data_IF_501358065680
#
_entry.id   IF_501358065680
#
_cell.length_a   1.000
_cell.length_b   1.000
_cell.length_c   1.000
_cell.angle_alpha   90.00
_cell.angle_beta   90.00
_cell.angle_gamma   90.00
#
_symmetry.space_group_name_H-M   'P 1'
#
loop_
_entity.id
_entity.type
_entity.pdbx_description
1 polymer ?
#
# COMPACT_ATOMS: atom_id res chain seq x y z
N UNK A 1 16.95 20.35 7.79
CA UNK A 1 15.31 20.01 7.30
C UNK A 1 14.79 19.81 6.24
N UNK A 2 15.31 20.52 5.14
CA UNK A 2 14.96 20.68 3.62
C UNK A 2 15.26 19.22 3.14
N UNK A 3 16.49 18.87 3.59
CA UNK A 3 17.61 17.51 3.04
C UNK A 3 16.87 16.27 3.18
N UNK A 4 15.99 16.17 4.73
CA UNK A 4 15.70 15.27 5.37
C UNK A 4 14.27 15.14 4.72
N UNK A 5 13.38 16.16 4.86
CA UNK A 5 11.93 16.22 3.73
C UNK A 5 11.98 15.30 2.43
N UNK A 6 13.41 16.05 1.92
CA UNK A 6 13.53 15.46 0.36
C UNK A 6 13.87 14.09 0.51
N UNK A 7 14.73 12.96 1.34
CA UNK A 7 14.80 12.08 1.57
C UNK A 7 13.65 11.34 1.85
N UNK A 8 12.81 11.56 2.48
CA UNK A 8 11.48 10.88 2.85
C UNK A 8 10.28 10.89 2.17
N UNK A 9 10.32 12.14 1.18
CA UNK A 9 9.85 12.04 0.03
C UNK A 9 10.09 10.95 -1.62
N UNK A 10 11.46 11.16 -1.52
CA UNK A 10 12.21 10.31 -2.30
C UNK A 10 11.42 8.56 -1.88
N UNK A 11 12.02 8.29 -0.54
CA UNK A 11 11.40 7.25 -0.19
C UNK A 11 9.79 6.86 -0.15
N UNK A 12 9.11 7.72 0.19
CA UNK A 12 7.49 7.64 0.00
C UNK A 12 7.00 7.46 -1.46
N UNK A 13 8.09 7.81 -2.81
CA UNK A 13 7.62 7.69 -3.97
C UNK A 13 8.52 6.12 -3.87
N UNK A 14 8.86 5.95 -4.10
CA UNK A 14 9.87 4.74 -3.72
C UNK A 14 8.25 3.46 -3.51
N UNK A 15 7.75 3.80 -1.95
CA UNK A 15 6.81 2.99 -1.79
C UNK A 15 5.85 3.06 -2.63
N UNK A 16 5.14 4.01 -2.98
CA UNK A 16 4.24 3.84 -4.21
C UNK A 16 4.92 2.97 -5.63
N UNK A 17 5.79 3.45 -6.00
CA UNK A 17 6.31 2.61 -7.10
C UNK A 17 6.71 0.37 -6.81
N UNK A 18 6.63 0.60 -5.48
CA UNK A 18 6.85 -0.63 -5.33
C UNK A 18 5.26 -1.11 -5.03
N UNK A 19 4.45 -0.57 -5.24
CA UNK A 19 2.86 -0.93 -5.17
C UNK A 19 2.53 -1.28 -6.43
N UNK A 20 2.84 0.49 -7.24
CA UNK A 20 2.06 0.36 -8.64
C UNK A 20 3.20 -0.71 -9.70
N UNK A 21 4.23 -0.35 -9.46
CA UNK A 21 4.99 -1.63 -10.51
C UNK A 21 5.20 -3.20 -10.56
N UNK A 22 4.86 -3.91 -9.61
CA UNK A 22 4.28 -4.77 -9.74
C UNK A 22 3.08 -5.21 -10.48
N UNK A 23 2.37 -4.17 -9.97
CA UNK A 23 0.98 -4.40 -10.35
C UNK A 23 0.57 -4.07 -11.93
N UNK A 24 1.58 -3.44 -12.44
CA UNK A 24 1.61 -2.63 -13.97
C UNK A 24 2.33 -3.83 -14.36
N UNK A 25 3.38 -4.60 -13.96
CA UNK A 25 3.90 -5.65 -14.41
C UNK A 25 3.46 -7.17 -14.89
N UNK A 26 2.11 -7.03 -13.89
CA UNK A 26 1.11 -8.12 -14.14
C UNK A 26 -0.35 -8.04 -13.70
N UNK A 27 -1.06 -7.14 -13.97
CA UNK A 27 -1.92 -6.85 -13.63
C UNK A 27 -3.51 -7.73 -13.50
N UNK A 28 -3.07 -9.38 -14.40
CA UNK A 28 -4.16 -9.83 -13.87
C UNK A 28 -3.42 -11.00 -13.25
N UNK A 29 -2.60 -10.82 -12.79
CA UNK A 29 -2.01 -11.87 -11.84
C UNK A 29 -2.69 -12.32 -10.47
N UNK A 30 -3.82 -11.63 -10.10
CA UNK A 30 -4.21 -11.92 -8.98
C UNK A 30 -3.45 -12.59 -7.51
N UNK A 31 -2.29 -12.28 -7.50
CA UNK A 31 -1.40 -12.70 -6.58
C UNK A 31 -0.92 -11.55 -6.01
N UNK A 32 -0.49 -11.23 -4.44
CA UNK A 32 -0.35 -9.66 -4.08
C UNK A 32 1.48 -10.15 -3.56
N UNK A 33 2.25 -9.65 -4.33
CA UNK A 33 3.98 -9.89 -4.14
C UNK A 33 4.08 -8.99 -3.44
N UNK A 34 5.07 -9.49 -1.90
CA UNK A 34 5.71 -8.95 -1.07
C UNK A 34 6.47 -7.36 -0.91
N UNK A 35 6.52 -6.92 -2.64
CA UNK A 35 7.30 -5.43 -2.84
C UNK A 35 5.88 -4.77 -2.75
N UNK A 36 5.11 -4.95 -2.79
CA UNK A 36 3.87 -4.21 -2.82
C UNK A 36 3.12 -4.10 -0.98
N UNK A 37 3.41 -4.98 -0.27
CA UNK A 37 2.85 -5.16 0.94
C UNK A 37 3.87 -4.54 1.87
N UNK A 38 5.35 -3.83 1.19
CA UNK A 38 6.34 -3.39 2.23
C UNK A 38 6.14 -1.91 1.40
N UNK A 39 5.88 -2.01 0.18
CA UNK A 39 5.40 -0.85 -0.49
C UNK A 39 4.39 0.15 0.38
N UNK A 40 3.47 -0.53 0.71
CA UNK A 40 2.11 0.12 1.28
C UNK A 40 2.66 0.42 3.07
N UNK A 41 3.72 -0.84 3.78
CA UNK A 41 3.96 -0.17 5.29
C UNK A 41 5.19 0.87 4.83
N UNK A 42 5.62 1.04 4.01
CA UNK A 42 6.79 2.05 3.60
C UNK A 42 5.61 4.01 3.45
N UNK A 43 4.34 3.58 2.79
CA UNK A 43 3.84 4.33 2.53
C UNK A 43 3.66 4.67 3.68
N UNK A 44 2.76 4.34 4.39
CA UNK A 44 1.88 5.11 5.49
C UNK A 44 3.00 5.25 6.39
N UNK A 45 4.25 5.09 6.87
CA UNK A 45 5.05 5.08 7.83
C UNK A 45 6.00 6.37 7.12
N UNK A 46 6.37 6.66 5.50
CA UNK A 46 7.33 7.77 5.28
C UNK A 46 5.97 8.57 5.23
N UNK A 47 4.80 8.55 4.94
CA UNK A 47 3.53 9.85 4.67
C UNK A 47 3.54 10.20 6.65
N UNK A 48 3.71 9.55 7.53
CA UNK A 48 3.55 9.74 8.85
C UNK A 48 4.75 10.46 9.59
N UNK A 49 5.82 10.11 9.15
CA UNK A 49 7.40 11.37 9.28
C UNK A 49 6.82 12.36 8.33
N UNK A 50 6.48 12.01 7.08
CA UNK A 50 6.62 13.56 6.47
C UNK A 50 5.61 14.68 6.89
N UNK A 51 3.76 14.19 7.38
CA UNK A 51 3.46 14.88 8.14
C UNK A 51 4.16 15.92 9.22
N UNK A 52 4.55 14.61 10.17
CA UNK A 52 5.58 15.74 11.62
C UNK A 52 7.16 16.60 11.47
N UNK A 53 7.77 16.16 9.92
CA UNK A 53 8.72 16.82 9.61
C UNK A 53 7.68 18.24 9.33
N UNK A 54 7.04 18.14 8.65
CA UNK A 54 6.43 19.29 7.77
C UNK A 54 5.68 20.44 8.95
N UNK A 55 4.92 19.76 10.22
CA UNK A 55 4.63 20.43 10.99
C UNK A 55 6.04 21.19 11.97
N UNK A 56 6.84 20.51 12.10
CA UNK A 56 8.01 21.16 12.48
C UNK A 56 8.52 21.94 12.09
N UNK A 57 8.52 22.06 10.72
CA UNK A 57 9.66 23.02 10.01
C UNK A 57 8.63 24.62 8.94
N UNK A 58 7.29 24.39 9.53
CA UNK A 58 6.31 24.76 9.00
C UNK A 58 6.02 26.60 9.88
N UNK A 59 6.36 27.94 9.56
CA UNK A 59 6.18 29.02 9.26
C UNK A 59 4.16 29.04 9.97
N UNK A 60 3.99 29.43 11.00
CA UNK A 60 2.43 29.46 11.34
C UNK A 60 1.41 30.37 10.06
N UNK A 61 1.93 31.04 9.39
CA UNK A 61 1.56 31.46 8.04
C UNK A 61 0.85 30.05 6.73
N UNK A 62 1.88 28.89 6.98
CA UNK A 62 2.04 27.82 6.23
C UNK A 62 1.32 26.73 6.66
N UNK A 63 -0.16 26.91 6.99
CA UNK A 63 -0.78 26.62 7.86
C UNK A 63 -1.06 25.15 6.90
N UNK A 64 -1.07 23.38 7.19
CA UNK A 64 -1.25 22.43 6.88
C UNK A 64 -2.57 22.55 6.59
N UNK A 65 -2.93 21.96 4.96
CA UNK A 65 -4.44 21.89 5.17
C UNK A 65 -4.94 20.07 5.80
N UNK A 66 -5.08 20.29 6.80
CA UNK A 66 -5.28 19.01 7.71
C UNK A 66 -6.51 17.72 6.79
N UNK A 67 -7.63 18.84 5.91
CA UNK A 67 -8.10 18.01 5.32
C UNK A 67 -7.64 16.72 4.42
N UNK A 68 -6.72 17.72 4.18
CA UNK A 68 -5.95 17.20 2.32
C UNK A 68 -5.20 16.12 3.39
N UNK A 69 -4.47 16.01 4.40
CA UNK A 69 -3.66 15.53 5.32
C UNK A 69 -4.49 14.02 5.39
N UNK A 70 -5.92 14.31 6.17
CA UNK A 70 -6.84 13.13 6.71
C UNK A 70 -7.27 12.39 5.56
N UNK A 71 -7.62 12.92 4.31
CA UNK A 71 -7.78 12.25 3.17
C UNK A 71 -6.62 11.14 2.80
N UNK A 72 -5.24 11.61 2.34
CA UNK A 72 -4.16 10.65 2.15
C UNK A 72 -4.02 9.73 3.03
N UNK A 73 -4.12 9.76 4.68
CA UNK A 73 -4.12 9.24 5.68
C UNK A 73 -4.64 8.05 5.05
N UNK A 74 -6.17 8.23 5.36
CA UNK A 74 -7.06 7.08 5.23
C UNK A 74 -6.85 6.81 4.19
N UNK A 75 -6.77 7.25 2.98
CA UNK A 75 -6.42 6.56 1.90
C UNK A 75 -4.91 5.41 1.66
N UNK A 76 -4.01 6.38 2.38
CA UNK A 76 -2.84 4.84 2.63
C UNK A 76 -3.11 3.91 3.46
N UNK A 77 -3.95 4.10 4.49
CA UNK A 77 -4.41 3.20 5.52
C UNK A 77 -5.00 2.01 4.78
N UNK A 78 -6.18 2.19 3.95
CA UNK A 78 -6.97 1.48 3.41
C UNK A 78 -6.37 0.71 2.08
N UNK A 79 -5.20 1.25 1.54
CA UNK A 79 -4.47 0.51 0.46
C UNK A 79 -3.34 -0.59 1.65
N UNK A 80 -2.89 -0.13 2.54
CA UNK A 80 -1.88 -0.96 3.14
C UNK A 80 -3.05 -1.97 4.08
N UNK A 81 -4.25 -1.79 4.44
CA UNK A 81 -5.47 -2.87 4.92
C UNK A 81 -5.12 -4.02 3.61
N UNK A 82 -5.82 -3.37 2.42
CA UNK A 82 -6.02 -4.28 1.51
C UNK A 82 -5.22 -5.00 1.05
N UNK A 83 -3.83 -4.44 1.11
CA UNK A 83 -2.59 -5.40 0.83
C UNK A 83 -1.67 -6.35 2.37
N UNK A 84 -2.21 -6.01 3.28
CA UNK A 84 -2.27 -7.08 4.57
C UNK A 84 -3.28 -8.39 4.25
N UNK A 85 -4.66 -7.55 4.25
CA UNK A 85 -5.34 -8.96 3.71
C UNK A 85 -5.96 -9.43 2.80
N UNK A 86 -5.21 -9.39 1.92
CA UNK A 86 -4.63 -9.85 0.32
C UNK A 86 -3.20 -10.76 0.58
N UNK A 87 -2.48 -10.68 1.45
CA UNK A 87 -0.89 -11.51 1.84
C UNK A 87 -1.54 -12.28 2.77
N UNK A 88 -2.38 -11.95 3.74
CA UNK A 88 -2.78 -12.65 4.84
C UNK A 88 -3.60 -14.20 3.95
N UNK A 89 -4.64 -14.10 3.58
CA UNK A 89 -5.33 -14.48 2.52
C UNK A 89 -4.54 -15.35 1.14
N UNK A 90 -3.56 -15.08 0.69
CA UNK A 90 -2.34 -15.97 0.33
C UNK A 90 -1.23 -16.65 0.47
N UNK A 91 -0.89 -16.33 1.86
CA UNK A 91 -0.46 -17.28 2.96
C UNK A 91 -1.71 -18.48 3.47
N UNK A 92 -2.55 -18.28 3.93
CA UNK A 92 -3.43 -19.77 4.13
C UNK A 92 -3.93 -20.40 3.17
N UNK A 93 -4.06 -19.51 1.86
CA UNK A 93 -4.54 -20.42 0.87
C UNK A 93 -3.03 -21.60 0.49
N UNK A 94 -1.66 -21.33 0.93
CA UNK A 94 -0.54 -21.79 0.32
C UNK A 94 0.07 -22.65 1.82
N UNK A 95 -0.77 -22.45 2.42
CA UNK A 95 -0.47 -23.33 3.89
C UNK A 95 -1.83 -24.49 3.61
N UNK A 96 -3.39 -24.31 3.28
CA UNK A 96 -3.99 -25.19 2.93
C UNK A 96 -3.10 -26.25 2.22
N UNK A 97 -2.93 -25.62 0.85
CA UNK A 97 -2.73 -26.12 -0.01
C UNK A 97 -1.28 -27.61 0.09
N UNK A 98 -0.55 -27.31 1.36
CA UNK A 98 0.71 -27.79 1.64
C UNK A 98 -0.10 -29.21 2.62
N UNK A 99 -0.59 -28.55 3.60
CA UNK A 99 -1.42 -29.70 4.53
C UNK A 99 -2.09 -30.83 3.78
N UNK A 100 -3.01 -30.65 2.22
CA UNK A 100 -3.63 -31.42 1.63
C UNK A 100 -2.19 -32.66 0.87
N UNK A 101 -1.26 -31.75 0.89
CA UNK A 101 -0.29 -32.72 -0.40
C UNK A 101 -0.12 -33.89 0.93
N UNK A 102 -0.23 -33.93 2.06
CA UNK A 102 0.29 -35.24 2.85
C UNK A 102 -0.83 -35.95 3.15
N UNK A 103 -2.06 -35.75 2.68
CA UNK A 103 -3.43 -36.57 2.82
C UNK A 103 -4.40 -36.60 1.96
N UNK A 104 -5.14 -37.58 1.27
CA UNK A 104 -6.14 -38.52 0.59
C UNK A 104 -6.94 -37.41 -0.26
N UNK A 105 -7.68 -37.04 -1.34
CA UNK A 105 -8.32 -35.90 -2.28
C UNK A 105 -9.11 -35.49 -1.44
N UNK A 106 -9.76 -34.80 -0.84
CA UNK A 106 -10.01 -33.82 -0.12
C UNK A 106 -10.75 -32.54 -1.02
N UNK A 107 -11.80 -32.26 -1.16
CA UNK A 107 -12.38 -31.19 -2.33
C UNK A 107 -11.97 -29.73 -2.02
N UNK A 108 -10.81 -29.81 -3.15
CA UNK A 108 -10.20 -28.56 -3.19
C UNK A 108 -11.50 -27.12 -3.12
N UNK A 109 -10.94 -26.83 -1.79
CA UNK A 109 -12.27 -25.31 -1.90
C UNK A 109 -11.26 -24.06 -2.86
N UNK A 110 -11.54 -24.23 -3.76
CA UNK A 110 -11.01 -22.89 -4.82
C UNK A 110 -11.13 -22.18 -4.21
N UNK A 111 -9.66 -21.22 -3.31
CA UNK A 111 -9.51 -20.10 -2.94
C UNK A 111 -9.67 -19.00 -3.89
N UNK A 112 -10.73 -18.48 -3.83
CA UNK A 112 -10.76 -17.05 -4.69
C UNK A 112 -9.58 -16.68 -4.62
N UNK A 113 -9.11 -16.14 -5.98
CA UNK A 113 -7.77 -15.02 -6.18
C UNK A 113 -8.06 -13.99 -4.98
N UNK A 114 -7.04 -13.58 -4.44
CA UNK A 114 -7.04 -12.38 -3.96
C UNK A 114 -7.19 -11.08 -4.88
N UNK A 115 -7.63 -11.02 -6.29
CA UNK A 115 -7.71 -10.22 -7.88
C UNK A 115 -8.07 -8.88 -7.12
N UNK A 116 -9.41 -9.18 -6.17
CA UNK A 116 -9.93 -7.88 -6.16
C UNK A 116 -9.26 -6.94 -5.35
N UNK A 117 -8.46 -7.31 -4.40
CA UNK A 117 -8.09 -6.92 -2.92
C UNK A 117 -6.26 -6.39 -3.81
N UNK A 118 -5.83 -7.09 -4.37
CA UNK A 118 -4.69 -6.60 -5.24
C UNK A 118 -4.94 -5.46 -6.19
N UNK A 119 -5.85 -5.24 -6.50
CA UNK A 119 -6.38 -4.49 -7.69
C UNK A 119 -7.13 -2.72 -7.01
N UNK A 120 -7.72 -3.16 -5.94
CA UNK A 120 -8.06 -1.93 -4.86
C UNK A 120 -6.67 -1.54 -3.63
N UNK A 121 -5.83 -2.21 -3.45
CA UNK A 121 -4.25 -2.17 -3.33
C UNK A 121 -3.78 -1.16 -4.52
N UNK A 122 -3.46 -1.67 -5.38
CA UNK A 122 -2.87 -0.25 -6.68
C UNK A 122 -3.59 0.52 -7.07
N UNK A 123 -5.01 0.76 -7.27
CA UNK A 123 -6.28 1.70 -7.35
C UNK A 123 -6.00 2.53 -6.48
N UNK A 124 -5.98 2.40 -4.93
CA UNK A 124 -5.84 3.08 -4.08
C UNK A 124 -4.42 3.95 -3.80
N UNK A 125 -3.25 3.22 -3.97
CA UNK A 125 -2.12 3.99 -4.33
C UNK A 125 -1.91 4.51 -5.61
N UNK A 126 -2.29 4.43 -6.30
CA UNK A 126 -2.63 5.70 -7.93
C UNK A 126 -3.57 7.13 -7.41
N UNK A 127 -4.78 6.17 -6.45
CA UNK A 127 -5.97 7.68 -6.05
C UNK A 127 -5.02 8.62 -5.27
N UNK A 128 -4.13 7.99 -4.24
CA UNK A 128 -3.38 8.88 -3.20
C UNK A 128 -2.33 9.46 -3.80
N UNK A 129 -1.70 8.98 -4.79
CA UNK A 129 -0.62 10.14 -5.78
C UNK A 129 -1.68 11.11 -6.27
N UNK A 130 -2.84 11.03 -6.92
CA UNK A 130 -3.67 11.92 -7.94
C UNK A 130 -4.27 12.78 -6.65
N UNK A 131 -4.32 12.83 -5.19
CA UNK A 131 -5.23 13.49 -4.56
C UNK A 131 -3.47 13.89 -4.18
N UNK A 132 -2.21 13.69 -3.83
CA UNK A 132 -1.10 14.37 -4.17
C UNK A 132 -0.80 15.43 -4.47
N UNK A 133 -1.00 15.34 -5.78
CA UNK A 133 -0.87 15.97 -7.25
C UNK A 133 -1.91 17.08 -7.51
N UNK A 134 -2.92 16.34 -7.64
CA UNK A 134 -4.47 17.50 -8.29
C UNK A 134 -4.94 18.27 -7.21
N UNK A 135 -4.50 18.12 -6.12
CA UNK A 135 -5.45 18.47 -4.90
C UNK A 135 -4.01 19.66 -4.21
N UNK A 136 -3.97 20.78 -4.80
CA UNK A 136 -3.15 22.18 -4.45
C UNK A 136 -4.27 23.08 -3.86
#
# INVERSE_FOLDING_TARGET
MRVLIGVFVVLHLLGAAAIIGPWLAAPRAGRIRMAMVWGARAQVVTGIVLVGLHELSSDPSDALNRTKIGVKLVVALACAACAEIANARQRRALATARGDAGGSAGTTTAVLPATGLVQATALLAILNVCVAVLWT
#
